data_IF_196619561842
#
_entry.id   IF_196619561842
#
_cell.length_a   1.000
_cell.length_b   1.000
_cell.length_c   1.000
_cell.angle_alpha   90.00
_cell.angle_beta   90.00
_cell.angle_gamma   90.00
#
_symmetry.space_group_name_H-M   'P 1'
#
loop_
_entity.id
_entity.type
_entity.pdbx_description
1 polymer ?
#
# COMPACT_ATOMS: atom_id res chain seq x y z
N UNK A 1 37.12 51.88 31.75
CA UNK A 1 37.72 50.85 31.28
C UNK A 1 36.40 49.84 31.05
N UNK A 2 35.50 49.53 30.46
CA UNK A 2 34.32 48.50 30.67
C UNK A 2 34.61 47.28 29.67
N UNK A 3 34.89 46.38 29.87
CA UNK A 3 35.16 45.20 29.02
C UNK A 3 33.79 44.63 28.64
N UNK A 4 33.42 44.39 27.69
CA UNK A 4 32.49 43.31 27.28
C UNK A 4 32.73 42.49 27.03
N UNK A 5 32.08 41.33 27.32
CA UNK A 5 31.95 40.42 27.47
C UNK A 5 30.79 39.30 26.43
N UNK A 6 31.72 39.05 25.38
CA UNK A 6 30.70 38.76 24.26
C UNK A 6 30.24 36.91 24.76
N UNK A 7 29.11 36.81 24.91
CA UNK A 7 28.49 35.70 25.15
C UNK A 7 28.28 34.45 23.72
N UNK A 8 29.27 33.72 23.98
CA UNK A 8 29.49 32.50 22.66
C UNK A 8 27.67 31.93 22.47
N UNK A 9 27.07 32.18 21.78
CA UNK A 9 25.97 31.50 21.40
C UNK A 9 26.35 29.88 21.35
N UNK A 10 26.07 28.90 22.44
CA UNK A 10 26.03 27.95 21.84
C UNK A 10 25.39 27.29 20.94
N UNK A 11 25.97 26.66 19.75
CA UNK A 11 25.45 26.14 18.79
C UNK A 11 24.84 24.47 19.32
N UNK A 12 23.20 24.89 18.94
CA UNK A 12 22.27 23.51 19.90
C UNK A 12 22.59 22.36 18.90
N UNK A 13 23.20 21.51 19.32
CA UNK A 13 24.06 20.12 18.70
C UNK A 13 23.00 19.71 18.81
N UNK A 14 21.42 19.40 17.84
CA UNK A 14 20.16 18.11 17.67
C UNK A 14 21.02 17.57 17.25
N UNK A 15 20.88 16.21 17.65
CA UNK A 15 21.20 14.96 16.94
C UNK A 15 20.77 15.21 15.39
N UNK A 16 21.77 14.84 14.24
CA UNK A 16 21.13 14.68 12.86
C UNK A 16 20.21 13.64 12.67
N UNK A 17 19.13 14.10 12.60
CA UNK A 17 18.00 13.34 12.58
C UNK A 17 18.39 12.44 11.27
N UNK A 18 18.11 10.68 11.85
CA UNK A 18 18.85 9.82 10.29
C UNK A 18 17.46 9.28 9.37
N UNK A 19 17.89 9.72 7.75
CA UNK A 19 16.32 8.65 7.55
C UNK A 19 17.10 7.55 6.57
N UNK A 20 15.84 6.73 6.63
CA UNK A 20 15.69 6.06 5.61
C UNK A 20 15.62 5.65 3.68
N UNK A 21 15.47 6.97 3.58
CA UNK A 21 15.41 7.15 2.13
C UNK A 21 16.45 7.29 1.03
N UNK A 22 16.20 6.17 0.20
CA UNK A 22 17.49 5.79 -0.85
C UNK A 22 16.59 6.35 -2.34
N UNK A 23 17.19 7.43 -2.89
CA UNK A 23 16.66 7.76 -4.40
C UNK A 23 15.54 8.91 -4.07
N UNK A 24 14.35 8.39 -4.20
CA UNK A 24 13.28 9.61 -3.88
C UNK A 24 13.41 9.86 -2.57
N UNK A 25 13.32 11.30 -2.65
CA UNK A 25 14.10 11.65 -0.86
C UNK A 25 12.46 12.81 -0.37
N UNK A 26 11.33 11.91 -0.15
CA UNK A 26 10.26 12.70 0.25
C UNK A 26 9.90 12.73 1.70
N UNK A 27 10.74 12.22 2.97
CA UNK A 27 10.26 12.38 4.32
C UNK A 27 10.20 13.85 4.80
N UNK A 28 9.91 14.45 5.66
CA UNK A 28 10.12 15.43 6.55
C UNK A 28 11.57 15.96 6.69
N UNK A 29 12.39 14.85 6.93
CA UNK A 29 13.65 14.93 7.14
C UNK A 29 14.62 15.78 5.97
N UNK A 30 14.38 14.97 4.98
CA UNK A 30 15.02 15.08 3.86
C UNK A 30 14.32 16.31 3.16
N UNK A 31 13.22 16.65 3.23
CA UNK A 31 12.64 18.07 2.82
C UNK A 31 13.11 19.42 3.60
N UNK A 32 13.68 19.11 5.42
CA UNK A 32 14.50 19.91 5.93
C UNK A 32 15.86 20.39 5.92
N UNK A 33 16.25 19.26 4.94
CA UNK A 33 17.95 19.56 4.58
C UNK A 33 18.25 19.66 3.70
N UNK A 34 17.01 20.10 2.26
CA UNK A 34 17.14 20.58 1.05
C UNK A 34 16.65 21.76 0.75
N UNK A 35 17.93 23.01 1.09
CA UNK A 35 17.08 24.38 1.00
C UNK A 35 17.31 24.22 -0.45
N UNK A 36 15.66 24.42 -0.91
CA UNK A 36 15.09 24.55 -2.29
C UNK A 36 14.35 23.51 -2.44
N UNK A 37 13.21 23.99 -3.63
CA UNK A 37 11.88 23.81 -3.68
C UNK A 37 12.18 22.60 -4.08
N UNK A 38 11.32 21.19 -3.83
CA UNK A 38 11.70 19.67 -4.11
C UNK A 38 11.44 19.78 -5.82
N UNK A 39 12.38 19.11 -6.52
CA UNK A 39 11.98 18.85 -7.72
C UNK A 39 10.56 17.86 -8.02
N UNK A 40 9.65 17.20 -6.95
CA UNK A 40 8.31 16.88 -7.43
C UNK A 40 7.14 17.81 -7.03
N UNK A 41 7.84 19.35 -6.50
CA UNK A 41 6.80 20.45 -6.67
C UNK A 41 6.37 20.78 -8.57
N UNK A 42 6.69 20.17 -9.34
CA UNK A 42 5.82 19.66 -10.53
C UNK A 42 4.29 19.94 -10.32
N UNK A 43 3.73 21.02 -10.53
CA UNK A 43 2.32 21.22 -10.57
C UNK A 43 1.43 20.33 -10.24
N UNK A 44 0.96 19.60 -9.68
CA UNK A 44 0.10 18.33 -9.56
C UNK A 44 -0.68 18.29 -10.62
N UNK A 45 -0.40 17.55 -11.44
CA UNK A 45 -1.48 17.18 -12.78
C UNK A 45 -2.87 17.34 -12.09
N UNK A 46 -3.83 18.13 -12.13
CA UNK A 46 -4.83 18.17 -11.70
C UNK A 46 -5.78 16.87 -12.14
N UNK A 47 -5.68 15.91 -10.98
CA UNK A 47 -6.04 13.82 -11.33
C UNK A 47 -8.21 14.84 -11.19
N UNK A 48 -8.77 14.05 -11.91
CA UNK A 48 -10.11 13.69 -11.41
C UNK A 48 -10.03 12.16 -10.67
N UNK A 49 -10.47 12.72 -8.95
CA UNK A 49 -10.29 11.80 -8.13
C UNK A 49 -11.99 11.12 -8.15
N UNK A 50 -12.00 9.46 -8.31
CA UNK A 50 -13.24 8.83 -8.39
C UNK A 50 -12.90 8.54 -6.46
N UNK A 51 -14.00 8.03 -6.21
CA UNK A 51 -14.36 7.48 -4.64
C UNK A 51 -14.63 6.21 -5.16
N UNK A 52 -13.93 4.80 -4.85
CA UNK A 52 -14.34 3.57 -5.09
C UNK A 52 -15.62 3.14 -3.77
N UNK A 53 -16.45 2.28 -4.84
CA UNK A 53 -17.29 1.62 -4.07
C UNK A 53 -17.27 0.67 -3.61
N UNK A 54 -16.96 0.03 -2.33
CA UNK A 54 -17.14 -1.29 -2.59
C UNK A 54 -18.24 -2.22 -2.73
N UNK A 55 -19.64 -1.86 -2.47
CA UNK A 55 -20.38 -2.43 -2.65
C UNK A 55 -21.29 -3.19 -3.89
N UNK A 56 -20.44 -2.10 -4.89
CA UNK A 56 -20.83 -1.87 -5.60
C UNK A 56 -19.65 -2.86 -7.30
N UNK A 57 -18.48 -2.17 -6.98
CA UNK A 57 -17.21 -2.41 -7.47
C UNK A 57 -17.24 -0.90 -8.22
N UNK A 58 -17.14 -0.10 -8.53
CA UNK A 58 -17.35 1.05 -9.31
C UNK A 58 -16.49 2.25 -8.80
N UNK A 59 -16.22 2.89 -9.56
CA UNK A 59 -15.62 4.17 -8.91
C UNK A 59 -16.31 5.20 -9.27
N UNK A 60 -16.53 6.24 -8.49
CA UNK A 60 -17.88 7.18 -8.84
C UNK A 60 -17.23 8.43 -8.19
N UNK A 61 -17.69 9.30 -9.61
CA UNK A 61 -17.70 10.91 -9.11
C UNK A 61 -17.76 11.82 -7.81
N UNK A 62 -17.28 12.11 -7.08
CA UNK A 62 -17.55 13.26 -6.10
C UNK A 62 -18.76 13.96 -5.71
N UNK A 63 -19.49 13.62 -4.49
CA UNK A 63 -21.06 14.78 -4.87
C UNK A 63 -20.19 16.52 -4.78
N UNK A 64 -21.18 17.18 -5.32
CA UNK A 64 -19.96 18.62 -5.70
C UNK A 64 -19.48 18.82 -6.42
N UNK A 65 -18.82 17.90 -7.31
CA UNK A 65 -17.56 17.80 -7.99
C UNK A 65 -18.13 17.67 -9.61
N UNK A 66 -17.31 18.62 -10.50
CA UNK A 66 -17.74 17.93 -12.25
C UNK A 66 -17.86 16.75 -12.41
N UNK A 67 -17.68 16.01 -11.70
CA UNK A 67 -17.77 14.31 -11.90
C UNK A 67 -19.05 13.52 -11.34
N UNK A 68 -19.79 14.49 -10.73
CA UNK A 68 -20.94 13.89 -10.08
C UNK A 68 -22.03 13.16 -10.99
N UNK A 69 -22.20 12.13 -10.88
CA UNK A 69 -23.32 11.26 -11.52
C UNK A 69 -22.52 10.65 -12.34
N UNK A 70 -20.97 10.06 -12.63
CA UNK A 70 -20.28 9.90 -13.41
C UNK A 70 -19.58 9.04 -12.40
N UNK A 71 -19.62 7.85 -13.07
CA UNK A 71 -18.75 6.86 -12.95
C UNK A 71 -18.07 5.60 -13.80
N UNK A 72 -17.75 4.76 -13.78
CA UNK A 72 -16.77 3.55 -14.12
C UNK A 72 -16.28 2.20 -13.61
N UNK A 73 -16.63 1.12 -13.97
CA UNK A 73 -16.37 -0.21 -13.14
C UNK A 73 -14.88 -0.30 -12.98
N UNK A 74 -14.68 -0.65 -11.44
CA UNK A 74 -13.28 -0.76 -10.96
C UNK A 74 -12.70 -2.02 -10.44
N UNK A 75 -12.66 -2.93 -10.80
CA UNK A 75 -12.86 -4.68 -10.96
C UNK A 75 -11.00 -4.41 -10.01
N UNK A 76 -11.18 -5.67 -9.42
CA UNK A 76 -9.62 -6.04 -9.00
C UNK A 76 -9.83 -5.62 -7.29
N UNK A 77 -10.51 -5.12 -6.49
CA UNK A 77 -10.46 -4.12 -5.57
C UNK A 77 -11.65 -5.06 -4.52
N UNK A 78 -10.90 -5.75 -3.41
CA UNK A 78 -12.17 -6.70 -2.38
C UNK A 78 -11.74 -5.72 -1.09
N UNK A 79 -12.51 -5.77 -0.31
CA UNK A 79 -12.25 -4.72 1.23
C UNK A 79 -13.03 -5.58 2.20
N UNK A 80 -12.46 -6.39 3.12
CA UNK A 80 -12.98 -6.37 4.12
C UNK A 80 -12.76 -6.14 5.36
N UNK A 81 -14.08 -5.46 6.00
CA UNK A 81 -14.16 -4.36 6.74
C UNK A 81 -13.97 -5.31 8.63
N UNK A 82 -13.77 -4.99 8.99
CA UNK A 82 -13.66 -5.53 10.99
C UNK A 82 -12.99 -6.61 10.38
N UNK A 83 -11.70 -7.38 9.39
CA UNK A 83 -11.49 -8.61 9.86
C UNK A 83 -11.01 -9.17 10.85
N UNK A 84 -10.21 -8.36 11.48
CA UNK A 84 -9.61 -8.57 13.01
C UNK A 84 -10.41 -7.63 14.30
N UNK A 85 -10.64 -8.37 15.40
CA UNK A 85 -11.22 -8.00 16.56
C UNK A 85 -10.04 -6.49 16.83
N UNK A 86 -10.85 -5.29 17.72
CA UNK A 86 -9.50 -4.99 18.65
C UNK A 86 -8.27 -5.28 19.41
N UNK A 87 -9.12 -6.56 20.16
CA UNK A 87 -8.11 -6.95 20.86
C UNK A 87 -6.65 -7.74 20.01
N UNK A 88 -7.44 -8.51 19.13
CA UNK A 88 -6.43 -8.88 17.93
C UNK A 88 -5.51 -8.10 17.54
N UNK A 89 -6.04 -6.78 16.84
CA UNK A 89 -5.14 -5.66 16.61
C UNK A 89 -4.31 -5.02 17.56
N UNK A 90 -4.31 -4.95 18.90
CA UNK A 90 -3.84 -4.62 19.84
C UNK A 90 -2.31 -5.68 20.06
N UNK A 91 -2.85 -6.97 20.13
CA UNK A 91 -1.44 -7.53 20.36
C UNK A 91 -0.91 -8.05 19.25
N UNK A 92 -1.74 -7.63 18.12
CA UNK A 92 -0.45 -7.82 16.98
C UNK A 92 0.40 -6.81 16.88
N UNK A 93 -0.16 -5.64 16.80
CA UNK A 93 0.79 -4.36 17.23
C UNK A 93 1.87 -4.46 17.95
N UNK A 94 1.33 -5.19 20.00
CA UNK A 94 2.16 -5.09 20.40
C UNK A 94 3.13 -6.14 20.49
N UNK A 95 2.54 -7.28 19.84
CA UNK A 95 4.05 -8.35 18.86
C UNK A 95 4.64 -7.76 17.96
N UNK A 96 4.43 -6.80 16.62
CA UNK A 96 5.68 -6.00 15.64
C UNK A 96 5.99 -5.28 16.86
N UNK A 97 5.42 -4.27 17.87
CA UNK A 97 6.11 -3.29 18.36
C UNK A 97 7.89 -4.01 19.06
N UNK A 98 7.61 -5.47 19.57
CA UNK A 98 8.59 -5.89 20.35
C UNK A 98 10.05 -6.49 19.59
N UNK A 99 9.66 -6.08 18.26
CA UNK A 99 10.85 -6.79 17.26
C UNK A 99 11.37 -4.86 16.52
N UNK A 100 12.55 -4.69 15.76
CA UNK A 100 13.19 -3.52 15.78
C UNK A 100 12.58 -3.34 14.67
N UNK A 101 12.12 -1.54 14.68
CA UNK A 101 11.45 -1.26 13.19
C UNK A 101 13.02 -0.56 12.41
N UNK A 102 12.73 -1.51 11.18
CA UNK A 102 14.06 -0.40 10.62
C UNK A 102 13.68 0.84 10.02
N UNK A 103 14.42 1.61 9.66
CA UNK A 103 14.21 2.96 8.63
C UNK A 103 14.13 2.34 7.46
N UNK A 104 12.75 3.00 6.77
CA UNK A 104 12.65 2.96 5.44
C UNK A 104 12.43 4.10 4.58
N UNK A 105 12.34 4.08 3.42
CA UNK A 105 11.43 4.68 2.26
C UNK A 105 10.87 6.15 2.60
N UNK A 106 10.62 7.24 2.47
CA UNK A 106 9.18 8.05 2.15
C UNK A 106 9.16 8.23 3.90
N UNK A 107 9.63 8.46 4.61
CA UNK A 107 9.69 8.76 6.14
C UNK A 107 8.87 7.09 7.00
N UNK A 108 8.61 6.08 6.27
CA UNK A 108 8.19 4.79 7.02
C UNK A 108 9.17 4.10 7.86
N UNK A 109 8.57 3.35 8.57
CA UNK A 109 9.73 2.13 9.27
C UNK A 109 8.87 1.12 9.02
N UNK A 110 10.03 -0.16 8.56
CA UNK A 110 9.70 -1.66 8.02
C UNK A 110 10.06 -2.81 8.87
N UNK A 111 9.08 -3.74 8.61
CA UNK A 111 9.81 -5.24 9.23
C UNK A 111 9.44 -6.33 8.51
N UNK A 112 10.65 -6.52 7.77
CA UNK A 112 10.53 -7.65 6.54
C UNK A 112 10.81 -9.15 6.74
N UNK A 113 9.57 -10.04 6.22
CA UNK A 113 9.55 -11.36 6.71
C UNK A 113 9.64 -11.81 5.28
N UNK A 114 10.60 -11.96 4.71
CA UNK A 114 10.79 -12.39 3.61
C UNK A 114 12.13 -13.14 2.48
N UNK A 115 12.69 -13.77 1.82
CA UNK A 115 13.77 -13.40 1.13
C UNK A 115 14.40 -12.50 0.62
N UNK A 116 15.59 -12.76 0.87
CA UNK A 116 16.47 -11.24 -0.07
C UNK A 116 16.03 -11.21 -0.99
N UNK A 117 16.39 -9.94 -1.90
CA UNK A 117 15.69 -10.38 -3.24
C UNK A 117 16.12 -8.40 -3.86
N UNK A 118 16.89 -9.28 -5.52
CA UNK A 118 17.65 -8.22 -6.39
C UNK A 118 16.71 -8.24 -7.50
N UNK A 119 15.77 -7.46 -6.94
CA UNK A 119 15.15 -7.05 -8.40
C UNK A 119 15.70 -7.30 -9.94
N UNK A 120 16.64 -6.20 -9.73
CA UNK A 120 17.42 -6.11 -11.06
C UNK A 120 17.60 -7.12 -11.51
N UNK A 121 18.52 -7.79 -11.04
CA UNK A 121 18.52 -9.24 -11.94
C UNK A 121 18.01 -10.35 -11.61
N UNK A 122 16.65 -10.11 -11.34
CA UNK A 122 16.07 -11.08 -11.14
C UNK A 122 16.46 -12.46 -10.21
N UNK A 123 17.48 -12.27 -9.25
CA UNK A 123 18.21 -13.24 -8.08
C UNK A 123 17.61 -12.93 -6.60
N UNK A 124 17.12 -14.69 -6.16
CA UNK A 124 16.57 -14.38 -5.14
C UNK A 124 17.22 -15.10 -3.88
N UNK A 125 17.21 -15.14 -2.64
CA UNK A 125 18.62 -15.81 -1.60
C UNK A 125 17.11 -15.94 -0.38
N UNK A 126 17.43 -17.12 0.02
CA UNK A 126 16.75 -17.00 1.48
C UNK A 126 17.23 -16.51 2.62
N UNK A 127 18.80 -16.22 2.51
CA UNK A 127 19.59 -14.94 3.34
C UNK A 127 19.17 -15.05 5.01
N UNK A 128 18.77 -16.18 5.28
CA UNK A 128 18.29 -16.30 6.70
C UNK A 128 16.69 -15.94 7.00
N UNK A 129 15.56 -15.73 5.79
CA UNK A 129 14.24 -16.10 5.94
C UNK A 129 14.15 -17.44 6.81
N UNK A 130 12.91 -17.56 7.98
CA UNK A 130 12.87 -18.28 8.67
C UNK A 130 11.61 -18.54 8.71
N UNK A 131 10.69 -17.55 8.04
CA UNK A 131 9.10 -17.96 8.25
C UNK A 131 8.77 -16.38 7.98
N UNK A 132 7.28 -16.66 8.25
CA UNK A 132 6.23 -15.41 8.40
C UNK A 132 6.40 -15.57 10.32
N UNK A 133 5.94 -14.62 10.63
CA UNK A 133 5.24 -13.88 11.89
C UNK A 133 4.68 -14.99 12.42
N UNK A 134 4.90 -15.79 13.67
CA UNK A 134 4.26 -16.15 14.50
C UNK A 134 2.32 -15.64 14.95
N UNK A 135 2.83 -14.24 15.51
CA UNK A 135 1.33 -13.61 15.28
C UNK A 135 0.36 -13.55 13.98
N UNK A 136 0.99 -13.71 12.84
CA UNK A 136 0.16 -14.07 11.53
C UNK A 136 -0.49 -14.91 11.17
N UNK A 137 -0.30 -16.23 11.95
CA UNK A 137 -1.02 -17.96 11.74
C UNK A 137 -2.31 -17.75 11.44
N UNK A 138 -2.62 -17.14 12.43
CA UNK A 138 -4.38 -17.37 12.92
C UNK A 138 -4.59 -16.00 11.43
N UNK A 139 -4.46 -14.93 11.15
CA UNK A 139 -4.86 -14.11 10.45
C UNK A 139 -4.81 -15.11 8.64
N UNK A 140 -3.69 -15.24 8.95
CA UNK A 140 -3.56 -16.07 7.28
C UNK A 140 -4.19 -17.39 7.20
N UNK A 141 -4.47 -18.48 8.12
CA UNK A 141 -5.58 -19.35 8.18
C UNK A 141 -7.34 -18.61 7.60
N UNK A 142 -7.55 -17.37 8.35
CA UNK A 142 -8.45 -16.88 8.18
C UNK A 142 -9.03 -16.13 6.95
N UNK A 143 -8.18 -15.20 6.01
CA UNK A 143 -8.07 -15.36 4.96
C UNK A 143 -8.30 -16.61 3.78
N UNK A 144 -7.89 -18.28 4.34
CA UNK A 144 -8.64 -19.16 3.50
C UNK A 144 -10.03 -19.59 3.23
N UNK A 145 -10.51 -18.64 4.38
CA UNK A 145 -12.51 -18.73 4.58
C UNK A 145 -12.75 -17.69 3.84
N UNK A 146 -12.48 -16.65 2.93
CA UNK A 146 -13.06 -15.45 2.34
C UNK A 146 -12.84 -16.11 0.40
N UNK A 147 -13.86 -15.61 -0.25
CA UNK A 147 -13.66 -16.00 -1.57
C UNK A 147 -12.64 -15.26 -1.88
N UNK A 148 -11.74 -15.90 -3.04
CA UNK A 148 -10.47 -15.80 -4.48
C UNK A 148 -9.66 -15.81 -3.11
N UNK A 149 -9.43 -16.25 -2.02
CA UNK A 149 -8.34 -16.34 -1.14
C UNK A 149 -8.25 -17.53 -0.73
N UNK A 150 -8.89 -19.02 -0.75
CA UNK A 150 -8.72 -20.16 -0.42
C UNK A 150 -7.42 -20.65 -0.27
N UNK A 151 -7.05 -20.23 -1.79
CA UNK A 151 -5.54 -21.05 -1.89
C UNK A 151 -4.36 -19.91 -1.90
N UNK A 152 -4.71 -18.63 -1.04
CA UNK A 152 -3.60 -17.96 -1.11
C UNK A 152 -2.50 -18.00 0.03
N UNK A 153 -1.51 -18.19 -0.24
CA UNK A 153 -0.47 -18.72 0.11
C UNK A 153 1.09 -17.87 0.12
N UNK A 154 0.97 -17.08 1.32
CA UNK A 154 1.82 -16.14 1.42
C UNK A 154 3.05 -16.48 1.63
N UNK A 155 4.04 -16.05 1.21
CA UNK A 155 5.71 -16.24 1.48
C UNK A 155 6.73 -14.85 1.83
N UNK A 156 6.18 -13.54 2.10
CA UNK A 156 6.41 -12.65 2.41
C UNK A 156 5.26 -12.17 3.03
N UNK A 157 5.97 -11.68 4.24
CA UNK A 157 5.18 -10.52 4.99
C UNK A 157 6.02 -9.00 5.32
N UNK A 158 5.38 -7.91 4.58
CA UNK A 158 5.82 -6.85 5.20
C UNK A 158 5.26 -6.19 6.02
N UNK A 159 5.73 -5.72 7.30
CA UNK A 159 4.82 -4.74 8.07
C UNK A 159 5.47 -3.35 7.63
N UNK A 160 4.56 -2.28 8.02
CA UNK A 160 5.07 -1.32 7.00
C UNK A 160 4.29 0.32 8.39
N UNK A 161 5.58 0.72 8.52
CA UNK A 161 4.79 1.55 10.21
C UNK A 161 5.07 3.28 9.76
N UNK A 162 3.80 3.86 9.45
CA UNK A 162 3.80 5.11 9.10
C UNK A 162 3.41 5.93 10.26
N UNK A 163 3.68 7.11 9.87
CA UNK A 163 3.53 8.50 11.30
C UNK A 163 3.85 9.87 10.50
N UNK A 164 2.62 10.75 11.12
CA UNK A 164 2.56 12.18 10.51
C UNK A 164 3.63 12.86 10.56
N UNK A 165 4.35 12.74 12.11
CA UNK A 165 5.57 13.17 12.46
C UNK A 165 6.97 12.99 11.38
N UNK A 166 7.01 11.96 10.82
CA UNK A 166 8.24 11.64 9.76
C UNK A 166 7.73 12.31 8.61
N UNK A 167 6.34 12.24 8.11
CA UNK A 167 5.85 12.71 7.05
C UNK A 167 5.88 11.08 6.03
N UNK A 168 5.19 10.77 6.88
CA UNK A 168 5.30 9.11 6.03
C UNK A 168 4.32 9.40 4.85
N UNK A 169 4.83 8.29 3.99
CA UNK A 169 3.76 8.54 2.85
C UNK A 169 4.86 6.97 1.67
N UNK A 170 3.96 6.37 0.68
CA UNK A 170 4.08 5.76 -0.16
C UNK A 170 4.23 5.95 -1.83
N UNK A 171 4.97 6.02 -2.23
CA UNK A 171 4.83 6.72 -4.05
C UNK A 171 3.94 6.24 -4.58
N UNK A 172 3.82 6.21 -6.09
CA UNK A 172 2.95 5.24 -6.49
C UNK A 172 3.76 4.30 -7.33
N UNK A 173 3.50 2.69 -7.16
CA UNK A 173 4.25 1.78 -7.66
C UNK A 173 3.48 0.52 -7.88
N UNK A 174 3.98 0.10 -8.75
CA UNK A 174 3.23 -1.36 -9.05
C UNK A 174 4.15 -2.66 -8.12
N UNK A 175 3.71 -3.26 -7.64
CA UNK A 175 4.76 -4.66 -7.28
C UNK A 175 5.05 -5.07 -8.44
N UNK A 176 6.17 -6.09 -8.07
CA UNK A 176 7.17 -6.39 -9.01
C UNK A 176 6.68 -7.83 -9.37
N UNK A 177 6.21 -7.83 -10.70
CA UNK A 177 5.18 -9.12 -11.11
C UNK A 177 5.83 -10.53 -11.77
N UNK A 178 7.30 -10.61 -11.64
CA UNK A 178 8.29 -11.72 -11.65
C UNK A 178 8.76 -12.44 -10.50
N UNK A 179 8.15 -11.58 -9.11
CA UNK A 179 8.07 -12.07 -7.73
C UNK A 179 6.53 -12.50 -7.37
N UNK A 180 6.25 -11.56 -7.24
CA UNK A 180 4.83 -11.52 -6.65
C UNK A 180 3.60 -12.36 -7.39
N UNK A 181 2.79 -13.11 -7.06
CA UNK A 181 1.75 -13.39 -7.53
C UNK A 181 0.18 -12.20 -7.88
N UNK A 182 -0.73 -13.20 -8.16
CA UNK A 182 -1.48 -12.45 -8.56
C UNK A 182 -2.30 -11.60 -7.45
N UNK A 183 -2.55 -11.83 -6.54
CA UNK A 183 -2.71 -10.91 -5.19
C UNK A 183 -2.37 -10.36 -4.09
N UNK A 184 -2.32 -9.46 -4.09
CA UNK A 184 -1.84 -8.38 -3.06
C UNK A 184 -2.87 -7.78 -2.12
N UNK A 185 -1.99 -8.59 -0.69
CA UNK A 185 -3.23 -8.65 0.62
C UNK A 185 -2.70 -7.86 1.92
N UNK A 186 -3.54 -6.85 2.04
CA UNK A 186 -2.66 -5.78 2.72
C UNK A 186 -3.73 -5.86 4.23
N UNK A 187 -3.64 -6.19 5.27
CA UNK A 187 -4.56 -5.90 6.70
C UNK A 187 -3.72 -4.69 7.54
N UNK A 188 -4.52 -3.64 7.59
CA UNK A 188 -4.74 -1.95 7.93
C UNK A 188 -5.00 -2.44 9.43
N UNK A 189 -3.97 -1.35 10.06
CA UNK A 189 -4.15 -1.65 11.81
C UNK A 189 -3.53 -0.27 12.09
N UNK A 190 -4.78 0.37 13.12
CA UNK A 190 -4.06 1.74 14.04
C UNK A 190 -5.18 2.59 13.89
N UNK A 191 -4.99 2.68 12.63
CA UNK A 191 -6.10 4.12 11.84
C UNK A 191 -6.14 3.72 10.18
N UNK A 192 -7.22 4.63 9.89
CA UNK A 192 -7.52 4.48 8.77
C UNK A 192 -6.81 5.20 7.96
N UNK A 193 -6.79 5.09 6.34
CA UNK A 193 -6.35 5.43 5.60
C UNK A 193 -6.91 5.57 3.91
N UNK A 194 -6.08 6.50 2.74
CA UNK A 194 -6.75 6.03 1.44
C UNK A 194 -6.30 5.65 0.93
N UNK A 195 -6.21 4.37 0.25
CA UNK A 195 -4.94 3.84 -0.87
C UNK A 195 -5.43 4.79 -2.32
N UNK A 196 -4.43 5.44 -3.20
CA UNK A 196 -4.82 6.33 -3.94
C UNK A 196 -4.26 5.20 -5.38
N UNK A 197 -5.04 4.65 -6.29
CA UNK A 197 -5.14 4.27 -7.58
C UNK A 197 -5.00 5.20 -8.48
N UNK A 198 -3.88 4.88 -9.36
CA UNK A 198 -3.68 5.95 -10.43
C UNK A 198 -2.59 4.73 -11.82
N UNK A 199 -3.37 5.82 -13.11
CA UNK A 199 -2.69 4.72 -14.26
C UNK A 199 -1.90 5.81 -15.22
N UNK A 200 -0.63 5.42 -15.21
CA UNK A 200 0.42 6.22 -15.77
C UNK A 200 0.02 5.54 -17.86
N UNK A 201 -0.34 4.63 -18.09
CA UNK A 201 -0.70 4.18 -19.59
C UNK A 201 -1.68 5.03 -20.37
N UNK A 202 -0.88 5.12 -21.62
CA UNK A 202 -1.90 6.20 -22.49
C UNK A 202 -3.24 5.50 -22.58
N UNK A 203 -4.62 6.10 -23.09
CA UNK A 203 -5.38 5.73 -23.32
C UNK A 203 -6.75 6.18 -22.48
N UNK A 204 -7.67 6.25 -22.95
CA UNK A 204 -9.19 6.82 -22.02
C UNK A 204 -9.93 5.99 -21.56
N UNK A 205 -10.56 6.33 -19.93
CA UNK A 205 -11.28 5.52 -19.49
C UNK A 205 -13.21 6.30 -19.97
N UNK A 206 -13.61 5.36 -20.09
CA UNK A 206 -15.39 5.75 -20.55
C UNK A 206 -15.67 5.74 -19.56
N UNK A 207 -16.53 6.92 -18.98
CA UNK A 207 -17.39 7.31 -18.19
C UNK A 207 -18.85 6.80 -18.54
N UNK A 208 -19.73 6.11 -17.27
CA UNK A 208 -21.01 6.00 -17.77
C UNK A 208 -21.62 6.71 -16.64
N UNK A 209 -22.77 6.93 -16.76
CA UNK A 209 -23.93 7.54 -15.43
C UNK A 209 -23.70 6.60 -14.25
N UNK A 210 -23.56 7.40 -12.91
CA UNK A 210 -23.46 6.03 -12.13
C UNK A 210 -24.24 5.10 -11.88
N UNK A 211 -24.14 3.90 -11.83
CA UNK A 211 -25.37 2.91 -11.24
C UNK A 211 -26.34 3.33 -10.28
N UNK A 212 -27.74 3.88 -10.09
CA UNK A 212 -28.56 3.90 -9.22
C UNK A 212 -28.13 2.91 -8.26
N UNK A 213 -28.41 3.18 -6.93
CA UNK A 213 -27.89 2.59 -6.18
C UNK A 213 -29.64 2.59 -5.44
N UNK A 214 -30.51 1.31 -5.85
CA UNK A 214 -31.43 1.21 -5.33
C UNK A 214 -32.19 -0.14 -6.40
N UNK A 215 -33.41 -0.83 -5.77
CA UNK A 215 -34.31 -1.85 -6.21
C UNK A 215 -34.62 -1.28 -7.27
N UNK A 216 -34.42 0.16 -8.13
CA UNK A 216 -35.53 0.28 -9.50
C UNK A 216 -34.79 0.82 -10.58
N UNK A 217 -33.50 -0.14 -10.62
CA UNK A 217 -32.13 0.21 -11.36
C UNK A 217 -32.45 -0.10 -12.51
N UNK A 218 -33.47 -1.35 -13.29
CA UNK A 218 -33.79 -2.23 -14.32
C UNK A 218 -34.86 -1.57 -15.11
N UNK A 219 -35.32 0.08 -15.07
CA UNK A 219 -36.42 0.20 -16.53
C UNK A 219 -35.32 1.23 -16.74
N UNK A 220 -34.80 1.16 -17.85
CA UNK A 220 -34.76 2.23 -19.13
C UNK A 220 -33.72 1.99 -20.19
N UNK A 221 -33.59 1.53 -21.03
CA UNK A 221 -32.76 1.08 -22.39
C UNK A 221 -32.83 2.41 -23.05
N UNK A 222 -32.33 3.04 -22.46
CA UNK A 222 -31.82 4.87 -23.41
C UNK A 222 -29.75 4.70 -23.08
N UNK A 223 -29.38 5.46 -24.29
CA UNK A 223 -28.36 5.05 -24.53
C UNK A 223 -27.52 6.12 -23.75
N UNK A 224 -27.04 5.82 -23.17
CA UNK A 224 -26.37 6.71 -21.37
C UNK A 224 -25.35 7.24 -21.88
N UNK A 225 -25.60 8.50 -21.53
CA UNK A 225 -24.51 9.73 -21.58
C UNK A 225 -23.35 8.89 -21.43
N UNK A 226 -22.15 9.44 -22.64
CA UNK A 226 -20.68 8.54 -22.18
C UNK A 226 -20.22 10.13 -22.56
N UNK A 227 -18.86 10.13 -21.20
CA UNK A 227 -17.67 11.38 -21.52
C UNK A 227 -16.36 9.86 -21.39
N UNK A 228 -15.35 10.19 -22.06
CA UNK A 228 -14.21 10.36 -21.97
C UNK A 228 -12.88 10.81 -20.72
N UNK A 229 -12.00 10.01 -20.83
CA UNK A 229 -11.02 10.72 -19.92
C UNK A 229 -9.77 10.21 -19.84
N UNK A 230 -8.91 11.05 -20.34
CA UNK A 230 -7.43 10.22 -20.32
C UNK A 230 -6.84 9.10 -18.98
N UNK A 231 -7.21 8.59 -18.91
CA UNK A 231 -6.00 7.23 -17.84
C UNK A 231 -5.15 8.05 -16.90
N UNK A 232 -4.62 9.04 -17.56
CA UNK A 232 -2.98 9.44 -16.81
C UNK A 232 -3.86 10.28 -15.84
N UNK A 233 -4.68 11.10 -15.88
CA UNK A 233 -5.77 12.35 -15.16
C UNK A 233 -6.57 11.58 -14.13
N UNK A 234 -6.45 10.55 -14.20
CA UNK A 234 -7.50 9.64 -13.39
C UNK A 234 -6.97 8.92 -11.71
N UNK A 235 -7.71 9.22 -10.93
CA UNK A 235 -7.31 8.73 -9.58
C UNK A 235 -8.10 8.30 -8.94
N UNK A 236 -8.17 6.99 -8.85
CA UNK A 236 -9.41 5.94 -7.96
C UNK A 236 -8.80 6.28 -6.41
N UNK A 237 -9.53 6.62 -5.77
CA UNK A 237 -9.31 6.46 -4.08
C UNK A 237 -10.33 5.40 -3.34
N UNK A 238 -9.80 4.91 -2.86
CA UNK A 238 -9.84 3.78 -2.05
C UNK A 238 -9.98 3.56 -0.71
N UNK A 239 -11.05 4.03 0.30
CA UNK A 239 -11.34 4.66 1.49
C UNK A 239 -10.58 2.47 2.72
N UNK A 240 -9.69 2.72 2.98
CA UNK A 240 -9.36 1.72 4.52
C UNK A 240 -9.66 1.96 5.29
N UNK A 241 -10.76 1.53 6.09
CA UNK A 241 -10.70 1.60 7.84
C UNK A 241 -9.73 0.45 8.43
N UNK A 242 -9.36 0.89 9.39
CA UNK A 242 -9.12 0.06 10.43
C UNK A 242 -9.12 -0.95 9.78
N UNK A 243 -8.35 -2.06 11.09
CA UNK A 243 -8.92 -3.68 10.99
C UNK A 243 -9.11 -4.37 10.04
N UNK A 244 -9.36 -3.77 8.38
CA UNK A 244 -9.80 -4.00 7.30
C UNK A 244 -8.57 -4.66 6.35
N UNK A 245 -8.71 -5.47 5.78
CA UNK A 245 -8.39 -6.64 4.51
C UNK A 245 -8.46 -5.13 3.21
N UNK A 246 -7.34 -4.97 2.79
CA UNK A 246 -7.60 -5.03 1.28
C UNK A 246 -6.89 -5.86 0.68
N UNK A 247 -7.76 -6.30 -0.50
CA UNK A 247 -6.66 -7.41 -1.46
C UNK A 247 -6.96 -6.34 -3.22
N UNK A 248 -5.80 -6.75 -3.59
CA UNK A 248 -5.93 -6.11 -4.92
C UNK A 248 -4.95 -7.35 -5.97
N UNK A 249 -6.19 -7.34 -6.85
CA UNK A 249 -6.19 -8.56 -8.49
C UNK A 249 -6.23 -8.03 -9.45
N UNK A 250 -6.06 -8.43 -10.38
CA UNK A 250 -6.25 -8.48 -11.85
C UNK A 250 -5.81 -6.64 -12.22
N UNK A 251 -6.46 -6.19 -13.20
CA UNK A 251 -6.29 -4.97 -13.64
C UNK A 251 -5.92 -4.36 -12.56
N UNK A 252 -6.31 -4.07 -11.04
CA UNK A 252 -6.28 -3.29 -9.94
C UNK A 252 -4.47 -3.36 -9.21
N UNK A 253 -4.29 -4.51 -10.01
CA UNK A 253 -3.05 -4.95 -9.42
C UNK A 253 -1.57 -4.66 -10.52
N UNK A 254 -2.15 -4.94 -11.45
CA UNK A 254 -1.58 -5.37 -12.52
C UNK A 254 -1.37 -3.95 -13.50
N UNK A 255 -2.02 -2.83 -13.29
CA UNK A 255 -2.26 -2.15 -14.67
C UNK A 255 -2.47 -0.73 -13.82
N UNK A 256 -2.61 -0.68 -12.39
CA UNK A 256 -3.11 1.22 -11.79
C UNK A 256 -1.67 0.25 -10.80
N UNK A 257 -0.71 1.70 -10.39
CA UNK A 257 -0.60 2.11 -9.58
C UNK A 257 -0.89 2.18 -8.07
N UNK A 258 -0.41 1.89 -7.02
CA UNK A 258 -1.02 2.39 -5.80
C UNK A 258 0.22 3.25 -4.98
N UNK A 259 -0.77 4.03 -4.62
CA UNK A 259 0.06 4.66 -2.89
C UNK A 259 -0.99 5.01 -2.04
N UNK A 260 -0.38 5.85 -1.23
CA UNK A 260 -0.93 6.34 -0.18
C UNK A 260 0.24 7.20 0.07
N UNK A 261 -0.84 8.93 -0.04
CA UNK A 261 -0.32 10.37 0.03
C UNK A 261 -0.21 10.66 1.46
N UNK A 262 0.80 11.47 1.43
CA UNK A 262 1.16 12.11 3.44
C UNK A 262 0.02 12.42 3.97
N UNK A 263 -1.53 13.17 3.38
CA UNK A 263 -2.07 14.00 3.45
C UNK A 263 -3.16 12.74 4.09
N UNK A 264 -3.26 11.76 3.70
CA UNK A 264 -3.96 10.40 4.32
C UNK A 264 -3.34 9.99 5.15
N UNK A 265 -2.42 10.09 5.89
CA UNK A 265 -1.52 9.67 7.26
C UNK A 265 -1.58 11.35 8.21
N UNK A 266 -3.07 10.81 9.29
CA UNK A 266 -3.36 11.62 10.29
C UNK A 266 -3.01 11.35 11.69
N UNK A 267 -2.85 9.82 11.45
CA UNK A 267 -2.13 8.87 13.00
C UNK A 267 -1.72 8.08 12.94
N UNK A 268 -1.07 7.49 13.62
CA UNK A 268 0.44 6.43 13.42
C UNK A 268 -0.46 5.26 13.01
N UNK A 269 -0.45 4.32 12.10
CA UNK A 269 -0.85 3.29 10.86
C UNK A 269 0.00 2.42 10.53
N UNK A 270 0.21 1.07 11.06
CA UNK A 270 0.84 0.05 11.05
C UNK A 270 -0.16 -1.03 9.67
N UNK A 271 0.41 -1.43 8.88
CA UNK A 271 -0.13 -2.62 7.99
C UNK A 271 0.84 -4.08 8.10
N UNK A 272 0.27 -4.60 7.24
CA UNK A 272 1.17 -6.04 7.01
C UNK A 272 0.70 -6.45 5.78
N UNK A 273 1.32 -6.52 4.52
CA UNK A 273 1.13 -6.34 3.94
C UNK A 273 1.69 -7.92 3.13
N UNK A 274 1.08 -9.06 2.55
CA UNK A 274 1.26 -10.15 2.29
C UNK A 274 1.23 -10.00 0.51
N UNK A 275 2.43 -11.26 0.29
CA UNK A 275 2.46 -11.71 -0.77
C UNK A 275 2.76 -12.65 -1.57
N UNK A 276 2.36 -13.35 -2.45
CA UNK A 276 2.58 -14.84 -2.76
C UNK A 276 3.33 -14.76 -3.97
N UNK A 277 3.43 -16.21 -4.30
CA UNK A 277 5.06 -16.40 -5.53
C UNK A 277 3.83 -15.86 -7.18
N UNK A 278 4.72 -15.57 -7.60
CA UNK A 278 4.08 -15.83 -8.92
C UNK A 278 4.04 -16.73 -9.78
N UNK A 279 3.63 -17.42 -10.98
CA UNK A 279 4.01 -18.44 -11.57
C UNK A 279 4.94 -19.10 -12.11
N UNK A 280 6.38 -18.06 -11.81
CA UNK A 280 7.78 -18.69 -11.89
C UNK A 280 8.13 -19.56 -10.98
N UNK A 281 7.08 -19.22 -9.90
CA UNK A 281 8.12 -19.94 -8.89
C UNK A 281 6.83 -21.62 -8.25
N UNK A 282 5.86 -21.57 -9.00
CA UNK A 282 5.26 -22.51 -8.65
C UNK A 282 5.42 -24.04 -9.19
N UNK A 283 4.67 -24.66 -9.26
CA UNK A 283 4.88 -26.20 -10.14
C UNK A 283 4.65 -25.68 -12.25
N UNK A 284 5.55 -26.08 -12.38
CA UNK A 284 5.30 -26.03 -13.61
C UNK A 284 6.29 -24.79 -14.04
N UNK A 285 6.50 -23.72 -13.23
CA UNK A 285 7.28 -22.70 -13.38
C UNK A 285 8.84 -22.86 -13.23
N UNK A 286 9.49 -22.12 -13.78
CA UNK A 286 11.26 -22.47 -13.77
C UNK A 286 11.84 -22.55 -12.85
N UNK A 287 11.52 -21.76 -11.28
CA UNK A 287 12.13 -22.20 -10.33
C UNK A 287 11.06 -22.36 -9.29
N UNK A 288 10.55 -23.59 -9.56
CA UNK A 288 9.38 -24.07 -8.57
C UNK A 288 10.33 -25.12 -7.58
N UNK A 289 11.35 -25.43 -7.42
CA UNK A 289 12.27 -26.14 -6.14
C UNK A 289 12.38 -24.77 -5.37
N UNK A 290 12.73 -23.62 -5.67
CA UNK A 290 12.66 -22.84 -4.92
C UNK A 290 11.48 -22.29 -4.27
N UNK A 291 10.49 -21.91 -5.00
CA UNK A 291 9.03 -21.90 -4.65
C UNK A 291 8.96 -22.36 -3.48
N UNK A 292 8.85 -23.98 -3.59
CA UNK A 292 8.31 -25.01 -2.73
C UNK A 292 9.50 -24.72 -1.23
N UNK A 293 10.52 -24.49 -1.31
CA UNK A 293 11.38 -24.24 -0.11
C UNK A 293 11.24 -22.61 0.05
N UNK A 294 10.83 -21.68 -0.38
CA UNK A 294 10.24 -20.48 0.46
C UNK A 294 8.97 -20.73 0.80
N UNK A 295 7.71 -21.80 0.24
CA UNK A 295 6.51 -21.71 0.85
C UNK A 295 6.59 -22.47 1.98
N UNK A 296 7.07 -23.67 2.28
CA UNK A 296 7.62 -24.67 3.16
C UNK A 296 7.84 -23.45 4.53
N UNK A 297 9.35 -22.94 4.15
CA UNK A 297 10.16 -21.71 5.34
C UNK A 297 8.94 -20.72 6.06
N UNK A 298 7.60 -19.86 4.65
CA UNK A 298 7.28 -18.84 4.98
C UNK A 298 5.99 -19.78 5.59
N UNK A 299 5.76 -20.89 5.51
CA UNK A 299 4.49 -21.11 6.19
C UNK A 299 4.56 -22.27 7.92
N UNK A 300 5.94 -22.10 8.23
CA UNK A 300 6.51 -22.21 9.72
C UNK A 300 6.00 -21.61 10.49
N UNK A 301 5.90 -20.24 10.26
CA UNK A 301 5.74 -19.31 11.29
C UNK A 301 6.50 -19.27 12.44
N UNK A 302 7.73 -19.16 11.67
CA UNK A 302 9.01 -19.47 13.07
C UNK A 302 9.82 -17.81 12.68
N UNK A 303 9.38 -17.13 11.98
CA UNK A 303 10.04 -15.84 11.29
C UNK A 303 10.59 -14.99 11.70
N UNK A 304 11.59 -14.14 12.15
CA UNK A 304 11.71 -13.00 12.81
C UNK A 304 12.18 -11.98 12.01
N UNK A 305 11.94 -10.90 11.83
CA UNK A 305 12.21 -9.78 10.96
C UNK A 305 13.80 -9.68 10.33
N UNK A 306 14.23 -10.11 8.68
CA UNK A 306 15.23 -10.24 8.27
C UNK A 306 15.96 -8.92 7.84
#
# INVERSE_FOLDING_TARGET
>A
MATTAAAAAAADSTPLQVCGCKGIRTCLICERQRHGSPPWQRSPQKKHCFLYCPDTGWAMGPKDSDLEGWAFPFPGVTLIKDFVTPEEEAEMVRLMDSDPWKLSQSGRRKQDYGPKVNFRKQKLKMAGFQGLPSFSQKVVRRMGLYPGLEDFRPVEQCNLDYSPERGSAIDPHLDDAWLWGERLVSLSLLSATVVSMSREAPGSLLLSSAPALGPDALKGSIVAPSRSVPCQEVEVAISVPCRSLLVLTGAARHQWTHAIHRRHIQARRVCATFRELSSEFLPGGKQQELGQELLQAALSFQGRPV
#
